data_IF_740063355035
#
_entry.id   IF_740063355035
#
_cell.length_a   1.000
_cell.length_b   1.000
_cell.length_c   1.000
_cell.angle_alpha   90.00
_cell.angle_beta   90.00
_cell.angle_gamma   90.00
#
_symmetry.space_group_name_H-M   'P 1'
#
loop_
_entity.id
_entity.type
_entity.pdbx_description
1 polymer ?
#
# COMPACT_ATOMS: atom_id res chain seq x y z
N UNK A 1 28.13 1.82 -1.51
CA UNK A 1 27.09 1.15 -1.73
C UNK A 1 26.71 -0.15 -1.65
N UNK A 2 26.04 -0.67 -1.20
CA UNK A 2 25.25 -2.01 -0.18
C UNK A 2 24.52 -2.67 -1.54
N UNK A 3 24.53 -3.27 -2.83
CA UNK A 3 23.57 -3.72 -3.77
C UNK A 3 22.29 -4.64 -2.93
N UNK A 4 21.14 -4.50 -3.33
CA UNK A 4 19.94 -5.33 -2.42
C UNK A 4 19.76 -5.91 -4.35
N UNK A 5 19.84 -7.49 -3.35
CA UNK A 5 19.80 -8.27 -4.64
C UNK A 5 18.22 -8.84 -4.50
N UNK A 6 17.19 -8.37 -5.36
CA UNK A 6 15.69 -9.07 -4.90
C UNK A 6 16.33 -11.03 -4.78
N UNK A 7 15.05 -11.22 -4.55
CA UNK A 7 15.36 -12.67 -3.75
C UNK A 7 14.45 -13.44 -5.19
N UNK A 8 15.60 -14.51 -5.67
CA UNK A 8 15.34 -15.00 -6.95
C UNK A 8 14.70 -16.33 -5.78
N UNK A 9 13.20 -16.68 -6.47
CA UNK A 9 12.10 -17.28 -6.24
C UNK A 9 12.38 -18.80 -7.47
N UNK A 10 12.83 -19.93 -6.77
CA UNK A 10 13.21 -21.07 -8.18
C UNK A 10 11.67 -21.36 -8.68
N UNK A 11 11.04 -21.82 -9.70
CA UNK A 11 10.30 -22.72 -10.03
C UNK A 11 10.44 -23.92 -9.54
N UNK A 12 9.65 -24.46 -8.54
CA UNK A 12 9.98 -25.94 -7.93
C UNK A 12 8.90 -27.11 -8.86
N UNK A 13 10.17 -27.66 -9.72
CA UNK A 13 9.55 -28.98 -10.81
C UNK A 13 8.63 -30.08 -9.56
N UNK A 14 7.37 -30.15 -10.48
CA UNK A 14 6.52 -31.41 -8.97
C UNK A 14 7.45 -31.99 -9.71
N UNK A 15 7.73 -33.31 -9.25
CA UNK A 15 7.23 -34.91 -9.52
C UNK A 15 6.53 -35.79 -9.31
N UNK A 16 6.26 -36.49 -9.68
CA UNK A 16 4.75 -37.45 -9.52
C UNK A 16 5.62 -38.23 -8.64
N UNK A 17 4.72 -38.33 -7.74
CA UNK A 17 5.13 -39.43 -6.24
C UNK A 17 3.86 -40.65 -6.85
N UNK A 18 4.94 -41.75 -6.07
CA UNK A 18 4.36 -43.35 -6.20
C UNK A 18 3.15 -43.09 -5.19
N UNK A 19 2.06 -44.00 -6.07
CA UNK A 19 0.56 -44.49 -4.72
C UNK A 19 1.21 -45.97 -4.17
N UNK A 20 1.23 -45.79 -2.97
CA UNK A 20 0.59 -46.61 -1.92
C UNK A 20 0.05 -47.07 -0.40
N UNK A 21 -1.22 -47.18 -0.40
CA UNK A 21 -1.92 -46.51 0.63
C UNK A 21 -1.61 -47.01 2.32
N UNK A 22 -2.15 -46.09 3.05
CA UNK A 22 -2.52 -46.32 3.98
C UNK A 22 -3.12 -45.14 5.28
N UNK A 23 -4.30 -44.98 5.30
CA UNK A 23 -5.34 -44.11 5.86
C UNK A 23 -4.80 -43.13 6.80
N UNK A 24 -4.04 -42.29 6.51
CA UNK A 24 -3.75 -41.23 8.31
C UNK A 24 -4.88 -40.10 7.54
N UNK A 25 -5.60 -39.68 8.75
CA UNK A 25 -5.98 -38.36 9.07
C UNK A 25 -5.56 -36.90 8.83
N UNK A 26 -5.26 -36.69 7.99
CA UNK A 26 -4.93 -35.39 7.46
C UNK A 26 -5.41 -34.06 7.96
N UNK A 27 -4.80 -34.02 9.55
CA UNK A 27 -5.11 -32.71 10.19
C UNK A 27 -4.19 -31.33 9.22
N UNK A 28 -5.24 -30.63 8.69
CA UNK A 28 -4.83 -29.55 7.91
C UNK A 28 -3.85 -28.78 8.58
N UNK A 29 -2.64 -28.92 8.02
CA UNK A 29 -1.45 -28.18 8.34
C UNK A 29 -1.61 -26.68 8.41
N UNK A 30 -2.19 -25.95 9.35
CA UNK A 30 -2.27 -24.79 9.56
C UNK A 30 -0.92 -24.05 9.43
N UNK A 31 -1.20 -23.10 8.57
CA UNK A 31 0.17 -22.29 7.58
C UNK A 31 0.76 -21.18 8.52
N UNK A 32 2.04 -21.42 9.08
CA UNK A 32 2.42 -20.98 10.63
C UNK A 32 2.20 -19.49 10.20
N UNK A 33 1.01 -18.99 11.48
CA UNK A 33 0.72 -17.33 11.37
C UNK A 33 2.08 -16.85 11.19
N UNK A 34 2.16 -15.66 10.44
CA UNK A 34 3.12 -14.81 10.69
C UNK A 34 3.39 -13.96 11.63
N UNK A 35 4.54 -14.55 12.14
CA UNK A 35 5.14 -14.84 13.55
C UNK A 35 4.49 -12.70 13.92
N UNK A 36 3.93 -12.71 14.96
CA UNK A 36 3.54 -11.20 15.65
C UNK A 36 4.90 -10.21 15.17
N UNK A 37 4.49 -9.44 14.67
CA UNK A 37 5.74 -7.73 14.28
C UNK A 37 6.21 -7.58 15.90
N UNK A 38 7.83 -8.12 16.24
CA UNK A 38 7.75 -7.49 17.16
C UNK A 38 8.57 -6.00 17.48
N UNK A 39 8.48 -5.44 18.39
CA UNK A 39 9.03 -3.97 18.91
C UNK A 39 10.72 -4.02 18.03
N UNK A 40 11.10 -4.64 18.13
CA UNK A 40 12.58 -5.05 17.69
C UNK A 40 12.51 -5.20 16.48
N UNK A 41 11.71 -5.48 15.04
CA UNK A 41 11.49 -5.75 13.94
C UNK A 41 11.22 -4.16 13.34
N UNK A 42 10.27 -4.01 14.16
CA UNK A 42 9.95 -2.03 14.11
C UNK A 42 10.88 -1.08 14.41
N UNK A 43 12.21 -1.27 13.39
CA UNK A 43 13.27 -0.64 13.52
C UNK A 43 13.10 0.68 14.04
N UNK A 44 13.59 1.33 14.61
CA UNK A 44 14.16 2.78 15.72
C UNK A 44 12.80 3.63 14.80
N UNK A 45 11.62 3.97 14.73
CA UNK A 45 10.99 4.80 14.00
C UNK A 45 11.22 6.17 14.80
N UNK A 46 11.78 7.11 13.68
CA UNK A 46 12.47 7.87 13.73
C UNK A 46 10.97 8.70 13.67
N UNK A 47 10.44 10.04 14.64
CA UNK A 47 9.33 10.74 13.94
C UNK A 47 9.26 11.32 12.35
N UNK A 48 10.54 11.64 12.24
CA UNK A 48 10.20 12.33 10.94
C UNK A 48 9.96 11.13 9.68
N UNK A 49 10.09 9.98 10.25
CA UNK A 49 9.47 8.81 9.21
C UNK A 49 8.33 8.63 8.79
N UNK A 50 7.33 9.64 9.76
CA UNK A 50 5.95 9.57 9.58
C UNK A 50 5.55 10.51 9.00
N UNK A 51 6.01 11.66 8.49
CA UNK A 51 5.99 12.40 8.06
C UNK A 51 5.97 12.68 6.43
N UNK A 52 5.57 13.29 5.82
CA UNK A 52 6.04 14.15 4.09
C UNK A 52 6.38 14.64 3.87
N UNK A 53 7.45 15.03 2.94
CA UNK A 53 8.22 15.98 2.51
C UNK A 53 7.60 17.37 3.18
N UNK A 54 7.98 17.99 3.75
CA UNK A 54 7.37 19.08 3.82
C UNK A 54 7.44 20.10 2.29
N UNK A 55 8.48 19.67 1.21
CA UNK A 55 8.01 20.60 0.48
C UNK A 55 6.71 20.06 -0.37
N UNK A 56 6.51 18.87 -0.82
CA UNK A 56 5.49 18.01 -1.57
C UNK A 56 3.63 18.52 -0.72
N UNK A 57 3.69 18.97 0.82
CA UNK A 57 3.02 19.49 1.19
C UNK A 57 2.75 21.12 1.23
N UNK A 58 3.85 21.58 1.19
CA UNK A 58 3.75 22.97 0.94
C UNK A 58 3.61 23.55 -0.75
N UNK A 59 3.25 22.87 -1.52
CA UNK A 59 3.27 22.80 -3.58
C UNK A 59 1.65 22.69 -3.23
N UNK A 60 0.92 21.22 -2.49
CA UNK A 60 -0.45 21.29 -2.70
C UNK A 60 -1.17 22.56 -1.73
N UNK A 61 -0.57 22.56 -0.86
CA UNK A 61 -1.16 23.81 -0.03
C UNK A 61 -1.33 25.35 -0.91
N UNK A 62 -0.07 25.38 -1.36
CA UNK A 62 0.48 26.48 -2.65
C UNK A 62 -0.34 26.78 -3.56
N UNK A 63 -1.00 25.62 -4.34
CA UNK A 63 -2.00 25.04 -5.58
C UNK A 63 -3.05 25.50 -4.91
N UNK A 64 -3.61 25.17 -3.40
CA UNK A 64 -4.78 25.92 -3.33
C UNK A 64 -5.20 27.11 -2.86
N UNK A 65 -4.27 27.99 -2.85
CA UNK A 65 -4.80 29.42 -2.78
C UNK A 65 -4.14 30.37 -3.56
N UNK A 66 -4.54 31.84 -3.73
CA UNK A 66 -4.37 32.48 -4.65
C UNK A 66 -2.40 32.82 -4.76
N UNK A 67 -2.06 32.77 -5.77
CA UNK A 67 -0.89 32.62 -6.00
C UNK A 67 0.58 33.73 -5.36
N UNK A 68 -0.34 34.84 -5.02
CA UNK A 68 0.47 35.81 -3.70
C UNK A 68 0.31 35.86 -2.93
N UNK A 69 -0.38 34.46 -2.78
CA UNK A 69 -1.08 34.56 -0.81
C UNK A 69 0.24 33.79 -0.58
N UNK A 70 0.78 34.09 0.97
CA UNK A 70 2.04 33.53 1.71
C UNK A 70 1.51 32.58 2.79
N UNK A 71 2.20 31.91 2.75
CA UNK A 71 1.53 30.29 3.53
C UNK A 71 2.52 30.36 4.88
N UNK A 72 2.62 30.24 6.29
CA UNK A 72 3.44 30.35 7.31
C UNK A 72 4.20 29.31 7.56
N UNK A 73 5.22 29.32 8.01
CA UNK A 73 5.94 27.90 8.24
C UNK A 73 5.23 26.92 9.40
N UNK A 74 4.34 27.20 10.46
CA UNK A 74 3.68 26.92 11.38
C UNK A 74 2.38 26.21 11.09
N UNK A 75 1.51 26.97 9.49
CA UNK A 75 0.67 26.04 8.86
C UNK A 75 0.96 25.06 8.17
N UNK A 76 2.15 25.13 7.55
CA UNK A 76 2.74 23.93 6.95
C UNK A 76 2.91 22.71 7.53
N UNK A 77 3.62 22.64 9.03
CA UNK A 77 3.87 21.91 10.10
C UNK A 77 2.58 21.55 10.68
N UNK A 78 1.68 21.94 10.51
CA UNK A 78 0.52 21.75 11.01
C UNK A 78 -0.49 20.88 9.77
N UNK A 79 -0.87 21.08 8.66
CA UNK A 79 -0.89 20.30 7.86
C UNK A 79 -0.50 19.05 7.41
N UNK A 80 1.14 18.88 7.38
CA UNK A 80 1.97 17.71 7.22
C UNK A 80 1.31 16.51 8.74
N UNK A 81 1.35 17.32 9.99
CA UNK A 81 1.14 16.61 10.99
C UNK A 81 -0.24 16.01 10.56
N UNK A 82 -1.10 17.11 10.45
CA UNK A 82 -2.33 16.47 9.86
C UNK A 82 -2.84 15.19 8.73
N UNK A 83 -1.69 15.53 7.68
CA UNK A 83 -1.86 14.47 6.41
C UNK A 83 -1.33 13.36 7.36
N UNK A 84 -0.55 13.05 7.75
CA UNK A 84 0.10 11.79 8.73
C UNK A 84 -1.43 11.32 9.45
N UNK A 85 -1.65 12.11 10.40
CA UNK A 85 -2.93 11.47 11.10
C UNK A 85 -4.43 11.21 10.07
N UNK A 86 -4.63 11.99 9.05
CA UNK A 86 -5.12 11.44 7.92
C UNK A 86 -4.91 10.47 7.46
N UNK A 87 -3.99 9.77 6.63
CA UNK A 87 -3.52 8.49 6.54
C UNK A 87 -3.94 7.23 7.20
N UNK A 88 -3.34 7.83 9.04
CA UNK A 88 -3.58 6.91 9.98
C UNK A 88 -4.95 6.83 9.98
N UNK A 89 -5.83 7.51 10.33
CA UNK A 89 -7.50 7.65 10.74
C UNK A 89 -8.34 6.52 9.41
N UNK A 90 -7.43 6.99 8.10
CA UNK A 90 -8.35 6.12 6.48
C UNK A 90 -8.47 4.58 7.23
N UNK A 91 -6.73 4.86 7.10
CA UNK A 91 -5.94 3.42 6.99
C UNK A 91 -6.75 2.55 8.16
N UNK A 92 -7.06 3.33 9.31
CA UNK A 92 -7.36 2.58 10.68
C UNK A 92 -8.80 2.05 10.30
N UNK A 93 -9.41 2.70 9.86
CA UNK A 93 -11.19 2.31 9.49
C UNK A 93 -11.12 1.09 8.07
N UNK A 94 -10.50 1.17 7.26
CA UNK A 94 -9.92 0.04 6.56
C UNK A 94 -9.69 -0.64 6.59
N UNK A 95 -8.40 -1.16 7.77
CA UNK A 95 -8.63 -2.30 8.63
C UNK A 95 -9.21 -2.72 9.47
N UNK A 96 -10.35 -2.04 9.97
CA UNK A 96 -11.34 -2.59 10.58
C UNK A 96 -12.36 -3.23 9.49
N UNK A 97 -12.57 -2.86 8.74
CA UNK A 97 -13.62 -3.92 7.48
C UNK A 97 -12.88 -4.98 7.15
N UNK A 98 -11.75 -4.36 6.77
CA UNK A 98 -10.53 -5.42 6.18
C UNK A 98 -10.78 -7.16 7.09
N UNK A 99 -10.56 -6.32 8.51
CA UNK A 99 -10.87 -7.72 9.71
C UNK A 99 -12.03 -8.21 9.98
N UNK A 100 -12.96 -7.94 9.59
CA UNK A 100 -14.53 -7.69 10.16
C UNK A 100 -14.40 -9.08 8.82
N UNK A 101 -14.03 -8.65 7.56
CA UNK A 101 -13.93 -9.77 6.71
C UNK A 101 -13.25 -11.08 6.62
N UNK A 102 -12.39 -10.95 7.85
CA UNK A 102 -11.20 -12.39 8.13
C UNK A 102 -10.08 -12.47 6.99
N UNK A 103 -10.02 -11.32 6.28
CA UNK A 103 -9.09 -10.96 5.78
C UNK A 103 -7.90 -10.11 6.08
N UNK A 104 -6.54 -10.61 5.66
CA UNK A 104 -5.49 -10.62 6.55
C UNK A 104 -4.91 -9.03 5.71
N UNK A 105 -5.21 -8.95 4.29
CA UNK A 105 -4.80 -7.96 3.01
C UNK A 105 -5.75 -6.37 3.35
N UNK A 106 -5.47 -5.53 3.32
CA UNK A 106 -6.66 -4.52 3.09
C UNK A 106 -6.32 -4.31 1.33
N UNK A 107 -7.30 -4.30 0.75
CA UNK A 107 -7.87 -3.94 -0.76
C UNK A 107 -8.14 -2.58 -0.70
N UNK A 108 -8.26 -1.89 -2.13
CA UNK A 108 -8.64 -0.69 -2.53
C UNK A 108 -10.23 -0.76 -2.15
N UNK A 109 -11.13 -1.87 -1.82
CA UNK A 109 -12.63 -1.76 -1.48
C UNK A 109 -12.96 -0.93 -0.19
N UNK A 110 -11.81 -1.56 0.37
CA UNK A 110 -11.57 -1.08 1.94
C UNK A 110 -11.23 0.38 2.16
N UNK A 111 -10.76 0.91 1.57
CA UNK A 111 -10.19 2.61 1.56
C UNK A 111 -11.47 3.01 0.95
N UNK A 112 -12.17 2.33 -0.13
CA UNK A 112 -13.83 3.07 -0.70
C UNK A 112 -14.77 3.25 0.24
N UNK A 113 -14.79 1.99 0.94
CA UNK A 113 -15.33 2.00 2.46
C UNK A 113 -15.32 2.93 3.04
N UNK A 114 -14.11 3.31 3.86
CA UNK A 114 -13.96 4.03 4.76
C UNK A 114 -13.82 5.15 4.53
N UNK A 115 -13.71 5.68 2.91
CA UNK A 115 -14.00 6.96 2.49
C UNK A 115 -15.60 7.57 2.48
N UNK A 116 -16.08 6.27 2.27
CA UNK A 116 -17.93 6.49 2.50
C UNK A 116 -18.28 6.59 3.71
N UNK A 117 -17.77 5.91 4.46
CA UNK A 117 -18.44 5.59 6.33
C UNK A 117 -17.80 7.40 6.97
N UNK A 118 -16.74 7.84 6.37
CA UNK A 118 -16.22 9.43 7.00
C UNK A 118 -16.38 10.52 6.63
N UNK A 119 -17.24 10.01 5.94
CA UNK A 119 -18.15 11.41 5.24
C UNK A 119 -17.30 11.87 3.54
N UNK A 120 -16.28 11.53 3.33
CA UNK A 120 -15.39 11.69 2.42
C UNK A 120 -15.98 11.37 0.91
N UNK A 121 -17.37 11.11 0.44
CA UNK A 121 -17.88 10.72 -0.58
C UNK A 121 -17.51 11.25 -1.79
N UNK A 122 -17.23 12.41 -1.69
CA UNK A 122 -16.89 12.98 -3.60
C UNK A 122 -15.57 12.53 -3.20
N UNK A 123 -14.70 12.72 -2.86
CA UNK A 123 -12.96 11.62 -2.38
C UNK A 123 -13.58 10.21 -3.55
N UNK A 124 -14.10 9.30 -2.64
CA UNK A 124 -14.52 7.75 -3.01
C UNK A 124 -15.24 7.65 -4.40
N UNK A 125 -15.76 8.75 -5.00
CA UNK A 125 -16.34 8.60 -6.59
C UNK A 125 -14.88 8.57 -7.32
N UNK A 126 -14.12 9.50 -7.07
CA UNK A 126 -12.93 9.67 -7.59
C UNK A 126 -12.01 8.13 -7.64
N UNK A 127 -11.82 8.40 -6.04
CA UNK A 127 -10.76 6.96 -5.84
C UNK A 127 -11.44 5.71 -7.24
N UNK A 128 -12.65 5.47 -7.36
CA UNK A 128 -13.18 4.25 -7.76
C UNK A 128 -12.97 4.68 -9.00
N UNK A 129 -12.91 5.20 -9.72
CA UNK A 129 -12.08 5.75 -11.21
C UNK A 129 -10.47 5.17 -11.10
N UNK A 130 -10.29 6.05 -10.63
CA UNK A 130 -8.62 5.10 -9.95
C UNK A 130 -8.53 3.99 -9.85
N UNK A 131 -8.89 3.11 -9.06
CA UNK A 131 -8.58 1.89 -8.91
C UNK A 131 -8.71 1.28 -10.06
N UNK A 132 -10.02 1.45 -11.02
CA UNK A 132 -10.78 0.60 -12.04
C UNK A 132 -9.00 0.85 -13.06
N UNK A 133 -8.57 2.22 -13.31
CA UNK A 133 -7.68 2.33 -14.29
C UNK A 133 -6.16 1.95 -13.44
N UNK A 134 -5.87 1.75 -12.33
CA UNK A 134 -4.80 1.15 -11.10
C UNK A 134 -5.18 -0.58 -11.83
N UNK A 135 -6.21 -1.00 -11.87
CA UNK A 135 -6.49 -2.62 -12.55
C UNK A 135 -5.93 -3.10 -13.80
N UNK A 136 -6.30 -1.88 -14.48
CA UNK A 136 -5.93 -2.15 -16.00
C UNK A 136 -4.70 -2.25 -16.26
N UNK A 137 -3.62 -1.23 -16.03
CA UNK A 137 -2.61 -0.98 -15.72
C UNK A 137 -1.96 -2.46 -15.86
N UNK A 138 -2.04 -3.04 -14.34
CA UNK A 138 -1.22 -4.24 -13.65
C UNK A 138 -1.71 -5.50 -14.60
N UNK A 139 -3.26 -5.27 -15.15
CA UNK A 139 -3.82 -6.44 -15.86
C UNK A 139 -2.86 -6.66 -17.56
N UNK A 140 -2.33 -5.49 -18.18
CA UNK A 140 -1.39 -5.48 -19.10
C UNK A 140 0.27 -5.97 -18.76
N UNK A 141 0.09 -7.29 -19.59
CA UNK A 141 1.47 -7.80 -19.18
C UNK A 141 2.51 -7.12 -20.39
N UNK A 142 3.12 -6.32 -19.86
CA UNK A 142 4.95 -6.25 -20.49
C UNK A 142 4.76 -4.93 -21.50
N UNK A 143 4.98 -3.36 -21.06
CA UNK A 143 5.91 -2.89 -21.49
C UNK A 143 7.16 -2.38 -20.74
N UNK A 144 7.97 -3.46 -20.25
CA UNK A 144 9.09 -3.26 -19.62
C UNK A 144 9.94 -3.28 -20.96
N UNK A 145 10.69 -2.36 -21.29
CA UNK A 145 11.94 -2.10 -21.83
C UNK A 145 12.11 -2.74 -23.29
N UNK A 146 11.18 -1.58 -24.19
CA UNK A 146 12.03 -1.46 -25.64
C UNK A 146 12.72 -0.83 -25.82
N UNK A 147 14.33 -0.86 -26.05
CA UNK A 147 15.15 0.04 -26.10
C UNK A 147 14.92 0.55 -27.54
N UNK A 148 14.49 2.10 -27.33
CA UNK A 148 14.33 3.48 -28.58
C UNK A 148 15.94 2.70 -29.55
N UNK A 149 16.01 1.60 -30.58
CA UNK A 149 16.70 1.64 -31.62
C UNK A 149 16.95 2.97 -32.17
N UNK A 150 17.57 4.07 -32.38
CA UNK A 150 17.96 5.12 -32.91
C UNK A 150 17.69 4.89 -34.38
N UNK A 151 17.61 5.98 -34.83
CA UNK A 151 17.82 6.00 -36.70
C UNK A 151 19.42 5.96 -37.14
N UNK A 152 19.07 4.96 -38.27
CA UNK A 152 20.22 5.22 -39.19
C UNK A 152 19.73 4.94 -40.81
#
# INVERSE_FOLDING_TARGET
MSEFAPPTIAPQTIAPAPEDGSGAQLVPTEAPEPAPITEQDIGEYREQDRFLPIANVSRIMKAAVPGTAKISKEAKECVQECVSEFISFITSEASEKCHMEKRKTIGGEDILYAMVTLGFEDYAETLKIHLAKLRQHQATPGNRNVPEVADD
#
